data_IF_576032816156
#
_entry.id   IF_576032816156
#
_cell.length_a   1.000
_cell.length_b   1.000
_cell.length_c   1.000
_cell.angle_alpha   90.00
_cell.angle_beta   90.00
_cell.angle_gamma   90.00
#
_symmetry.space_group_name_H-M   'P 1'
#
loop_
_entity.id
_entity.type
_entity.pdbx_description
1 polymer ?
#
# COMPACT_ATOMS: atom_id res chain seq x y z
N UNK A 1 -1.25 -2.30 -11.31
CA UNK A 1 -0.16 -2.71 -11.80
C UNK A 1 0.19 -4.21 -11.01
N UNK A 2 0.17 -5.44 -11.73
CA UNK A 2 0.49 -6.28 -10.75
C UNK A 2 0.94 -7.34 -11.86
N UNK A 3 2.20 -8.64 -11.62
CA UNK A 3 2.86 -9.31 -11.91
C UNK A 3 1.70 -10.41 -11.92
N UNK A 4 1.62 -11.39 -13.22
CA UNK A 4 0.90 -12.57 -13.33
C UNK A 4 1.92 -13.71 -13.07
N UNK A 5 2.52 -14.29 -12.48
CA UNK A 5 3.67 -15.38 -12.19
C UNK A 5 3.48 -16.16 -13.58
N UNK A 6 2.27 -17.27 -13.66
CA UNK A 6 2.24 -18.30 -14.31
C UNK A 6 2.10 -17.66 -15.32
N UNK A 7 1.92 -16.20 -16.41
CA UNK A 7 1.96 -16.23 -17.28
C UNK A 7 2.96 -15.29 -17.78
N UNK A 8 3.91 -15.17 -17.06
CA UNK A 8 5.00 -14.38 -17.19
C UNK A 8 4.81 -12.51 -17.86
N UNK A 9 3.29 -12.48 -17.42
CA UNK A 9 2.65 -10.78 -17.55
C UNK A 9 3.19 -9.91 -16.51
N UNK A 10 2.77 -8.62 -17.12
CA UNK A 10 2.88 -7.47 -16.63
C UNK A 10 1.54 -6.91 -16.82
N UNK A 11 0.21 -6.98 -16.12
CA UNK A 11 -0.68 -6.25 -16.18
C UNK A 11 -0.96 -4.82 -15.51
N UNK A 12 -1.42 -3.55 -16.80
CA UNK A 12 -1.58 -2.50 -16.02
C UNK A 12 -3.38 -2.03 -16.12
N UNK A 13 -3.48 -1.95 -15.30
CA UNK A 13 -4.95 -1.36 -15.02
C UNK A 13 -4.64 -0.09 -15.66
N UNK A 14 -5.50 0.61 -16.30
CA UNK A 14 -6.03 1.98 -17.02
C UNK A 14 -7.05 2.53 -17.29
N UNK A 15 -7.70 3.63 -16.81
CA UNK A 15 -8.56 4.14 -16.57
C UNK A 15 -10.07 3.57 -16.05
N UNK A 16 -9.17 2.77 -14.97
CA UNK A 16 -10.35 2.21 -14.06
C UNK A 16 -11.17 0.63 -14.86
N UNK A 17 -11.05 0.63 -16.14
CA UNK A 17 -11.75 -0.22 -16.68
C UNK A 17 -10.83 -1.64 -17.98
N UNK A 18 -9.72 -1.31 -17.73
CA UNK A 18 -8.85 -1.39 -19.21
C UNK A 18 -7.75 -2.09 -18.08
N UNK A 19 -7.54 -4.04 -18.68
CA UNK A 19 -5.49 -4.36 -18.59
C UNK A 19 -5.22 -4.20 -19.65
N UNK A 20 -4.00 -3.51 -19.88
CA UNK A 20 -3.27 -3.80 -20.92
C UNK A 20 -2.27 -5.01 -20.35
N UNK A 21 -1.76 -5.75 -21.11
CA UNK A 21 -1.12 -7.04 -20.77
C UNK A 21 0.08 -6.98 -21.55
N UNK A 22 1.55 -6.85 -20.72
CA UNK A 22 2.50 -6.93 -21.34
C UNK A 22 3.58 -7.90 -21.45
N UNK A 23 4.24 -8.64 -21.80
CA UNK A 23 5.41 -9.53 -21.28
C UNK A 23 6.14 -8.88 -20.21
N UNK A 24 6.94 -9.40 -19.57
CA UNK A 24 7.84 -9.01 -18.62
C UNK A 24 9.22 -8.41 -19.58
N UNK A 25 9.61 -8.03 -20.56
CA UNK A 25 10.75 -7.16 -21.33
C UNK A 25 9.76 -6.27 -21.65
N UNK A 26 8.53 -5.84 -21.41
CA UNK A 26 7.49 -4.42 -22.16
C UNK A 26 6.66 -4.81 -23.14
N UNK A 27 7.21 -5.87 -23.70
CA UNK A 27 6.13 -5.99 -24.88
C UNK A 27 5.14 -6.14 -24.92
N UNK A 28 4.00 -5.32 -25.82
CA UNK A 28 2.80 -5.72 -25.60
C UNK A 28 2.03 -7.06 -26.17
N UNK A 29 0.85 -7.58 -24.96
CA UNK A 29 0.38 -8.83 -25.68
C UNK A 29 -1.13 -8.52 -26.16
N UNK A 30 -2.08 -7.89 -24.91
CA UNK A 30 -2.86 -7.63 -25.70
C UNK A 30 -3.63 -6.47 -24.59
N UNK A 31 -4.89 -6.07 -25.23
CA UNK A 31 -6.02 -5.05 -24.19
C UNK A 31 -7.12 -5.81 -24.07
N UNK A 32 -7.42 -5.93 -22.67
CA UNK A 32 -8.77 -5.99 -21.95
C UNK A 32 -9.65 -4.92 -21.54
N UNK A 33 -11.04 -4.98 -21.81
CA UNK A 33 -12.03 -4.25 -21.30
C UNK A 33 -12.42 -4.95 -20.31
N UNK A 34 -13.35 -4.77 -19.09
CA UNK A 34 -13.69 -4.87 -17.77
C UNK A 34 -15.29 -4.42 -18.03
N UNK A 35 -15.91 -5.22 -17.49
CA UNK A 35 -17.42 -4.66 -16.90
C UNK A 35 -17.95 -4.21 -15.92
N UNK A 36 -16.72 -4.10 -15.10
CA UNK A 36 -17.19 -3.56 -14.16
C UNK A 36 -15.57 -2.55 -13.48
N UNK A 37 -15.49 -1.98 -12.92
CA UNK A 37 -14.54 -0.92 -12.53
C UNK A 37 -13.30 -1.60 -11.52
N UNK A 38 -12.19 -1.39 -12.22
CA UNK A 38 -10.98 -2.36 -11.30
C UNK A 38 -9.88 -0.75 -10.92
N UNK A 39 -9.18 -0.95 -9.96
CA UNK A 39 -8.69 -0.21 -9.57
C UNK A 39 -6.99 -0.87 -9.24
N UNK A 40 -7.40 -2.08 -8.46
CA UNK A 40 -6.15 -2.97 -8.40
C UNK A 40 -6.59 -4.29 -9.02
N UNK A 41 -5.39 -5.14 -9.32
CA UNK A 41 -5.46 -6.56 -9.52
C UNK A 41 -4.50 -7.39 -8.59
N UNK A 42 -5.23 -8.10 -7.62
CA UNK A 42 -4.04 -8.80 -7.13
C UNK A 42 -4.23 -10.84 -7.27
N UNK A 43 -3.59 -11.11 -7.92
CA UNK A 43 -3.41 -12.60 -8.07
C UNK A 43 -3.68 -13.24 -7.34
N UNK A 44 -4.34 -14.04 -7.33
CA UNK A 44 -4.65 -15.35 -6.18
C UNK A 44 -3.90 -16.58 -6.56
N UNK A 45 -3.92 -17.51 -6.29
CA UNK A 45 -3.32 -19.24 -6.79
C UNK A 45 -4.47 -19.24 -7.13
N UNK A 46 -4.29 -20.32 -8.11
CA UNK A 46 -5.68 -20.79 -9.18
C UNK A 46 -6.43 -19.95 -9.88
N UNK A 47 -5.79 -19.31 -10.79
CA UNK A 47 -6.54 -17.96 -12.31
C UNK A 47 -7.72 -17.51 -11.79
N UNK A 48 -7.93 -17.40 -10.27
CA UNK A 48 -8.89 -16.11 -9.87
C UNK A 48 -7.64 -15.16 -9.51
N UNK A 49 -8.50 -14.19 -9.47
CA UNK A 49 -7.65 -12.34 -8.91
C UNK A 49 -9.05 -11.60 -7.81
N UNK A 50 -8.20 -11.04 -6.86
CA UNK A 50 -8.88 -10.19 -6.36
C UNK A 50 -9.11 -9.43 -7.11
N UNK A 51 -10.15 -8.10 -6.98
CA UNK A 51 -10.50 -7.28 -7.54
C UNK A 51 -10.84 -6.57 -7.01
N UNK A 52 -10.23 -5.17 -6.74
CA UNK A 52 -10.29 -3.58 -6.17
C UNK A 52 -11.05 -2.80 -7.41
N UNK A 53 -11.98 -2.07 -6.70
CA UNK A 53 -12.40 -1.26 -7.42
C UNK A 53 -12.72 0.25 -7.41
N UNK A 54 -11.66 1.03 -6.45
CA UNK A 54 -11.46 2.21 -6.36
C UNK A 54 -12.30 2.89 -5.21
N UNK A 55 -13.09 2.42 -4.67
CA UNK A 55 -13.58 2.34 -3.10
C UNK A 55 -14.64 3.83 -3.44
N UNK A 56 -15.22 4.12 -4.45
CA UNK A 56 -16.08 5.87 -4.48
C UNK A 56 -17.49 5.24 -4.10
N UNK A 57 -18.25 5.50 -3.81
CA UNK A 57 -19.46 5.77 -3.77
C UNK A 57 -20.58 6.25 -4.77
N UNK A 58 -19.93 5.98 -5.95
CA UNK A 58 -20.55 6.08 -7.26
C UNK A 58 -20.32 5.23 -8.21
N UNK A 59 -21.41 4.39 -9.04
CA UNK A 59 -21.38 3.32 -10.18
C UNK A 59 -19.80 2.94 -10.61
N UNK A 60 -19.38 4.40 -10.76
CA UNK A 60 -17.65 3.80 -11.33
C UNK A 60 -16.93 3.32 -10.19
N UNK A 61 -17.30 3.29 -9.48
CA UNK A 61 -16.31 3.10 -7.90
C UNK A 61 -16.46 1.66 -6.87
N UNK A 62 -17.50 1.21 -7.70
CA UNK A 62 -17.99 -0.36 -6.97
C UNK A 62 -18.51 -1.37 -7.92
N UNK A 63 -18.43 -2.30 -7.44
CA UNK A 63 -18.64 -3.99 -8.31
C UNK A 63 -19.79 -4.38 -7.52
N UNK A 64 -20.73 -4.21 -8.16
CA UNK A 64 -21.95 -4.71 -7.36
C UNK A 64 -22.37 -4.17 -6.52
N UNK A 65 -22.23 -3.16 -5.83
CA UNK A 65 -22.48 -2.38 -4.62
C UNK A 65 -21.40 -3.04 -3.73
N UNK A 66 -19.97 -3.61 -3.88
CA UNK A 66 -18.80 -3.49 -3.09
C UNK A 66 -18.16 -3.08 -3.52
N UNK A 67 -16.71 -3.08 -2.82
CA UNK A 67 -15.06 -2.76 -3.45
C UNK A 67 -14.31 -3.69 -3.70
N UNK A 68 -14.69 -4.96 -3.53
CA UNK A 68 -13.72 -6.32 -4.31
C UNK A 68 -14.80 -7.22 -4.39
N UNK A 69 -13.97 -7.93 -5.67
CA UNK A 69 -14.47 -9.06 -5.90
C UNK A 69 -13.34 -10.06 -5.79
N UNK A 70 -13.87 -11.51 -5.92
CA UNK A 70 -13.37 -12.63 -6.92
C UNK A 70 -14.17 -13.02 -8.11
N UNK A 71 -12.59 -13.22 -9.21
CA UNK A 71 -13.02 -12.91 -10.48
C UNK A 71 -11.99 -13.66 -11.23
N UNK A 72 -12.63 -14.66 -12.55
CA UNK A 72 -11.63 -14.88 -13.39
C UNK A 72 -11.89 -14.04 -14.60
N UNK A 73 -12.47 -13.02 -14.04
CA UNK A 73 -12.35 -11.70 -15.52
C UNK A 73 -13.64 -12.41 -16.50
N UNK A 74 -14.58 -13.56 -16.59
CA UNK A 74 -15.51 -13.73 -17.29
C UNK A 74 -16.59 -13.60 -16.35
N UNK A 75 -16.67 -14.12 -15.08
CA UNK A 75 -17.88 -14.05 -14.06
C UNK A 75 -17.21 -13.72 -12.67
N UNK A 76 -18.37 -12.72 -12.03
CA UNK A 76 -18.20 -12.59 -10.93
C UNK A 76 -18.16 -13.66 -9.83
N UNK A 77 -17.79 -14.14 -9.28
CA UNK A 77 -17.45 -15.29 -8.01
C UNK A 77 -18.10 -15.28 -7.27
N UNK A 78 -17.69 -14.03 -6.27
CA UNK A 78 -18.22 -13.73 -4.83
C UNK A 78 -17.46 -12.06 -4.90
N UNK A 79 -18.74 -11.27 -4.21
CA UNK A 79 -18.32 -10.08 -3.62
C UNK A 79 -18.10 -9.78 -2.34
N UNK A 80 -16.81 -9.03 -2.06
CA UNK A 80 -16.72 -8.50 -0.57
C UNK A 80 -16.31 -7.09 -0.51
N UNK A 81 -16.24 -6.70 0.72
CA UNK A 81 -16.22 -5.16 1.53
C UNK A 81 -17.32 -4.37 0.67
N UNK A 82 -18.65 -5.03 0.87
CA UNK A 82 -20.06 -3.97 0.97
C UNK A 82 -19.51 -2.36 0.43
N UNK A 83 -19.97 -1.34 -0.45
CA UNK A 83 -19.63 -0.12 -0.15
C UNK A 83 -20.11 0.58 0.42
N UNK A 84 -19.39 1.66 1.06
CA UNK A 84 -19.76 2.47 2.30
C UNK A 84 -18.84 3.93 1.97
N UNK A 85 -19.50 4.94 2.88
CA UNK A 85 -18.94 5.61 2.94
C UNK A 85 -19.62 6.94 1.59
N UNK A 86 -18.91 8.27 1.67
CA UNK A 86 -19.78 9.16 0.50
C UNK A 86 -18.28 9.46 -0.32
N UNK A 87 -17.29 8.87 -0.45
CA UNK A 87 -16.37 9.51 -1.03
C UNK A 87 -17.24 9.24 -2.69
N UNK A 88 -16.97 10.45 -3.35
CA UNK A 88 -17.17 10.39 -4.88
C UNK A 88 -16.13 9.40 -5.52
N UNK A 89 -15.06 10.52 -5.45
CA UNK A 89 -14.09 10.48 -6.26
C UNK A 89 -13.03 8.64 -6.08
N UNK A 90 -12.44 8.29 -7.19
CA UNK A 90 -12.12 6.79 -7.28
C UNK A 90 -10.35 6.82 -6.39
N UNK A 91 -10.43 6.06 -5.66
CA UNK A 91 -8.98 6.53 -5.13
C UNK A 91 -8.42 4.89 -4.46
N UNK A 92 -7.18 4.23 -5.98
CA UNK A 92 -6.30 3.16 -4.73
C UNK A 92 -5.56 3.72 -3.46
N UNK A 93 -5.20 3.09 -2.84
CA UNK A 93 -4.04 3.34 -1.87
C UNK A 93 -3.64 3.13 -2.68
N UNK A 94 -2.22 3.50 -2.44
CA UNK A 94 -0.77 3.42 -2.95
C UNK A 94 -0.01 1.56 -3.25
N UNK A 95 -0.75 1.25 -1.72
CA UNK A 95 -0.44 0.02 -1.39
C UNK A 95 -1.40 -0.92 -0.84
N UNK A 96 -2.72 -1.14 -1.52
CA UNK A 96 -4.03 -2.09 -0.95
C UNK A 96 -3.45 -3.32 -0.19
N UNK A 97 -2.47 -4.15 -1.14
CA UNK A 97 -2.12 -5.43 0.06
C UNK A 97 -0.74 -5.99 -0.43
N UNK A 98 -0.52 -6.46 0.35
CA UNK A 98 0.86 -7.66 0.49
C UNK A 98 0.97 -8.89 0.98
N UNK A 99 1.69 -10.03 0.05
CA UNK A 99 1.62 -10.98 0.68
C UNK A 99 2.53 -11.61 1.90
N UNK A 100 2.23 -12.75 2.47
CA UNK A 100 3.00 -13.16 3.31
C UNK A 100 2.82 -14.78 2.93
N UNK A 101 3.75 -15.39 1.92
CA UNK A 101 3.74 -16.45 1.42
C UNK A 101 2.35 -16.80 0.77
N UNK A 102 1.51 -18.08 0.69
CA UNK A 102 0.65 -18.10 -0.08
C UNK A 102 -0.69 -17.01 0.64
N UNK A 103 -0.62 -16.13 2.17
CA UNK A 103 -1.46 -15.52 2.42
C UNK A 103 -1.64 -13.74 1.34
N UNK A 104 -3.10 -13.63 1.62
CA UNK A 104 -2.83 -11.97 0.82
C UNK A 104 -3.52 -11.45 2.21
N UNK A 105 -2.84 -10.07 2.46
CA UNK A 105 -3.48 -9.31 3.76
C UNK A 105 -3.74 -8.27 2.73
N UNK A 106 -4.81 -7.34 2.93
CA UNK A 106 -5.28 -6.09 2.34
C UNK A 106 -5.46 -5.25 3.75
N UNK A 107 -5.17 -4.14 3.31
CA UNK A 107 -5.30 -2.71 4.18
C UNK A 107 -6.03 -1.70 2.80
N UNK A 108 -7.51 -1.36 3.24
CA UNK A 108 -8.07 -0.53 2.13
C UNK A 108 -7.87 1.23 2.71
N UNK A 109 -8.33 1.90 2.34
CA UNK A 109 -8.58 3.31 2.77
C UNK A 109 -9.49 3.42 3.40
N UNK A 110 -9.33 4.32 4.54
CA UNK A 110 -11.02 5.12 5.66
C UNK A 110 -11.11 3.56 6.50
N UNK A 111 -10.58 2.94 6.80
CA UNK A 111 -10.57 1.39 7.81
C UNK A 111 -9.49 1.18 8.64
N UNK A 112 -9.39 1.10 9.57
CA UNK A 112 -8.85 0.59 10.57
C UNK A 112 -8.68 -1.00 11.00
N UNK A 113 -9.14 -1.64 9.92
CA UNK A 113 -9.13 -3.39 9.92
C UNK A 113 -8.05 -3.79 8.65
N UNK A 114 -6.89 -4.55 8.85
CA UNK A 114 -6.38 -5.42 7.80
C UNK A 114 -7.20 -7.12 8.01
N UNK A 115 -7.27 -6.81 6.65
CA UNK A 115 -8.10 -8.24 6.28
C UNK A 115 -6.86 -8.77 5.74
N UNK A 116 -7.65 -10.43 5.89
CA UNK A 116 -6.86 -11.90 5.15
C UNK A 116 -8.22 -12.17 3.89
N UNK A 117 -6.96 -12.46 3.05
CA UNK A 117 -7.59 -13.21 2.17
C UNK A 117 -7.61 -15.36 2.88
N UNK A 118 -8.38 -15.68 3.00
CA UNK A 118 -8.41 -16.81 3.03
C UNK A 118 -8.33 -18.22 1.51
N UNK A 119 -7.41 -18.34 0.93
CA UNK A 119 -7.02 -19.18 -0.05
C UNK A 119 -7.90 -20.62 -0.12
N UNK A 120 -8.08 -21.15 0.78
CA UNK A 120 -9.02 -22.36 1.31
C UNK A 120 -10.47 -21.87 0.68
N UNK A 121 -10.77 -21.21 1.76
CA UNK A 121 -12.31 -20.91 2.00
C UNK A 121 -12.92 -19.76 0.79
N UNK A 122 -11.79 -18.83 0.05
CA UNK A 122 -12.26 -18.02 -0.96
C UNK A 122 -12.84 -17.11 0.38
N UNK A 123 -12.41 -16.71 0.83
CA UNK A 123 -13.50 -15.60 2.37
C UNK A 123 -11.95 -14.51 1.97
N UNK A 124 -12.49 -13.59 2.17
CA UNK A 124 -12.12 -12.22 3.27
C UNK A 124 -12.08 -12.06 4.26
N UNK A 125 -11.63 -12.01 5.52
CA UNK A 125 -11.98 -12.24 6.63
C UNK A 125 -11.01 -11.03 7.68
N UNK A 126 -11.82 -10.29 8.36
CA UNK A 126 -10.93 -9.65 9.48
C UNK A 126 -9.98 -10.06 10.11
N UNK A 127 -8.39 -9.38 10.21
CA UNK A 127 -7.31 -10.13 10.60
C UNK A 127 -6.98 -9.66 11.96
N UNK A 128 -6.52 -8.30 11.72
CA UNK A 128 -6.20 -7.40 12.66
C UNK A 128 -7.30 -6.32 12.62
N UNK A 129 -7.71 -5.82 14.45
CA UNK A 129 -8.37 -4.33 14.07
C UNK A 129 -7.59 -3.20 15.06
N UNK A 130 -7.08 -2.43 14.08
CA UNK A 130 -6.01 -1.22 14.92
C UNK A 130 -6.79 -0.63 15.74
N UNK A 131 -6.49 -0.10 16.91
CA UNK A 131 -6.74 0.42 17.87
C UNK A 131 -5.90 1.90 18.00
N UNK A 132 -6.72 2.79 16.88
CA UNK A 132 -6.35 4.37 17.26
C UNK A 132 -6.68 5.22 17.98
N UNK A 133 -7.42 5.21 19.46
CA UNK A 133 -7.79 5.68 20.25
C UNK A 133 -8.81 6.84 20.08
N UNK A 134 -9.02 6.04 19.10
CA UNK A 134 -10.34 7.52 18.12
C UNK A 134 -9.69 8.44 17.16
N UNK A 135 -8.42 8.28 17.26
CA UNK A 135 -7.73 9.51 16.75
C UNK A 135 -7.50 8.97 14.84
N UNK A 136 -8.09 7.96 14.34
CA UNK A 136 -8.49 7.35 13.58
C UNK A 136 -9.44 8.19 12.53
N UNK A 137 -9.72 8.53 11.33
CA UNK A 137 -10.63 9.52 10.34
C UNK A 137 -11.33 8.42 10.10
N UNK A 138 -11.69 7.86 11.18
CA UNK A 138 -13.31 6.73 10.36
C UNK A 138 -14.27 7.45 9.89
N UNK A 139 -15.12 6.33 8.89
CA UNK A 139 -15.68 6.46 7.88
C UNK A 139 -16.96 7.93 8.24
N UNK A 140 -17.46 7.78 9.65
CA UNK A 140 -18.62 8.38 9.85
C UNK A 140 -18.02 9.69 9.70
N UNK A 141 -16.78 10.03 10.25
CA UNK A 141 -16.02 11.65 10.32
C UNK A 141 -15.24 11.88 9.12
N UNK A 142 -15.81 11.37 8.14
CA UNK A 142 -15.25 11.55 6.43
C UNK A 142 -15.95 13.17 6.07
N UNK A 143 -15.17 14.17 5.51
CA UNK A 143 -16.34 15.12 5.29
C UNK A 143 -16.63 15.09 3.50
N UNK A 144 -17.56 16.10 3.58
CA UNK A 144 -18.66 15.61 2.39
C UNK A 144 -17.82 16.63 1.65
N UNK A 145 -16.89 17.41 1.75
CA UNK A 145 -16.45 18.80 1.04
C UNK A 145 -14.78 18.83 0.58
N UNK A 146 -14.66 19.13 0.11
CA UNK A 146 -12.79 19.52 -0.19
C UNK A 146 -12.37 20.08 1.08
N UNK A 147 -12.90 21.19 1.29
CA UNK A 147 -12.54 22.03 2.13
C UNK A 147 -12.62 21.28 3.80
N UNK A 148 -13.29 20.44 3.84
CA UNK A 148 -13.54 19.76 5.47
C UNK A 148 -12.37 18.92 5.58
N UNK A 149 -11.74 18.25 4.73
CA UNK A 149 -10.27 17.18 3.77
C UNK A 149 -9.33 18.08 4.30
N UNK A 150 -9.44 19.50 3.76
CA UNK A 150 -8.21 20.24 3.63
C UNK A 150 -7.65 20.86 5.31
N UNK A 151 -8.72 21.29 5.85
CA UNK A 151 -9.31 21.09 7.29
C UNK A 151 -8.31 20.06 8.37
N UNK A 152 -9.32 19.15 8.05
CA UNK A 152 -8.60 17.99 8.61
C UNK A 152 -6.78 17.35 8.41
N UNK A 153 -6.13 17.78 7.00
CA UNK A 153 -5.25 17.57 6.98
C UNK A 153 -4.20 18.93 7.85
N UNK A 154 -4.87 20.12 7.25
CA UNK A 154 -4.00 21.42 8.15
C UNK A 154 -4.02 21.29 9.42
N UNK A 155 -4.42 21.09 10.64
CA UNK A 155 -4.78 21.11 11.54
C UNK A 155 -4.63 19.68 12.22
N UNK A 156 -3.95 18.67 11.09
CA UNK A 156 -3.75 17.32 11.44
C UNK A 156 -4.75 16.71 12.41
N UNK A 157 -6.14 16.76 12.13
CA UNK A 157 -7.36 16.39 13.13
C UNK A 157 -7.37 14.81 13.54
N UNK A 158 -6.80 14.27 12.70
CA UNK A 158 -7.16 12.56 12.45
C UNK A 158 -6.13 11.91 11.86
N UNK A 159 -5.93 11.03 11.95
CA UNK A 159 -4.63 9.95 11.04
C UNK A 159 -5.70 9.63 10.21
N UNK A 160 -5.22 10.05 9.04
CA UNK A 160 -6.42 10.10 7.44
C UNK A 160 -5.75 9.05 6.75
N UNK A 161 -4.81 8.58 6.72
CA UNK A 161 -4.04 7.46 6.09
C UNK A 161 -3.39 6.54 6.71
N UNK A 162 -2.89 5.28 5.93
CA UNK A 162 -2.05 4.49 6.43
C UNK A 162 -1.46 3.87 4.74
N UNK A 163 0.04 4.33 4.36
CA UNK A 163 0.46 3.93 3.06
C UNK A 163 1.67 2.78 3.55
N UNK A 164 2.32 2.94 2.46
CA UNK A 164 3.67 1.88 3.12
C UNK A 164 3.72 0.39 3.64
N UNK A 165 2.27 -0.23 3.09
CA UNK A 165 1.66 -1.70 3.67
C UNK A 165 2.22 -2.85 3.06
N UNK A 166 3.55 -3.72 3.98
CA UNK A 166 4.16 -4.90 3.22
C UNK A 166 4.63 -5.31 4.46
N UNK A 167 4.96 -6.81 4.08
CA UNK A 167 5.40 -8.08 4.95
C UNK A 167 6.85 -7.78 4.61
N UNK A 168 7.63 -8.08 5.88
CA UNK A 168 9.04 -8.58 5.72
C UNK A 168 9.26 -9.13 7.17
N UNK A 169 10.26 -10.65 7.40
CA UNK A 169 10.22 -11.26 8.24
C UNK A 169 9.83 -11.32 9.44
N UNK A 170 8.34 -11.36 9.48
CA UNK A 170 6.78 -12.01 10.59
C UNK A 170 6.31 -10.46 10.80
N UNK A 171 6.83 -9.44 10.05
CA UNK A 171 6.40 -8.11 10.68
C UNK A 171 5.49 -7.54 9.27
N UNK A 172 4.43 -7.15 9.91
CA UNK A 172 3.60 -6.11 8.90
C UNK A 172 3.73 -4.46 9.33
N UNK A 173 4.28 -4.10 8.10
CA UNK A 173 4.76 -2.30 8.18
C UNK A 173 3.74 -1.80 7.41
N UNK A 174 3.32 -0.42 8.01
CA UNK A 174 3.13 0.12 7.34
C UNK A 174 3.02 1.95 7.85
N UNK A 175 2.74 3.02 7.20
CA UNK A 175 3.01 4.34 7.54
C UNK A 175 2.07 4.85 8.07
N UNK A 176 1.95 5.91 9.09
CA UNK A 176 0.72 6.40 9.32
C UNK A 176 0.68 8.27 8.50
N UNK A 177 -0.51 8.62 8.70
CA UNK A 177 -0.10 9.94 7.66
C UNK A 177 -1.51 10.65 8.76
N UNK A 178 -0.91 12.35 8.95
CA UNK A 178 -2.10 13.11 9.37
C UNK A 178 -1.56 13.18 10.85
N UNK A 179 -2.54 13.24 12.19
CA UNK A 179 -2.35 13.66 13.04
C UNK A 179 -0.94 12.76 13.99
N UNK A 180 -0.70 11.23 13.04
CA UNK A 180 0.69 10.93 13.83
C UNK A 180 1.23 10.66 11.84
N UNK A 181 2.40 10.52 12.49
CA UNK A 181 3.32 10.97 11.20
C UNK A 181 4.43 9.27 11.35
N UNK A 182 3.54 8.31 12.37
CA UNK A 182 4.96 7.49 12.37
C UNK A 182 4.87 6.28 11.72
N UNK A 183 5.66 5.49 11.17
CA UNK A 183 5.95 4.01 10.95
C UNK A 183 5.31 2.87 12.02
N UNK A 184 4.70 2.31 11.96
CA UNK A 184 4.42 1.04 12.60
C UNK A 184 4.85 0.21 12.42
N UNK A 185 4.75 -1.26 13.02
CA UNK A 185 5.73 -2.62 12.47
C UNK A 185 4.74 -3.51 13.54
N UNK A 186 3.65 -4.35 12.93
CA UNK A 186 3.33 -5.76 13.57
C UNK A 186 4.05 -6.87 13.12
N UNK A 187 4.58 -7.42 14.78
CA UNK A 187 4.74 -8.74 14.56
C UNK A 187 4.02 -9.55 14.74
N UNK A 188 4.04 -10.41 13.90
CA UNK A 188 2.72 -12.03 13.66
C UNK A 188 2.76 -12.34 14.64
N UNK A 189 4.09 -13.04 15.07
CA UNK A 189 3.97 -14.11 15.79
C UNK A 189 3.33 -13.55 17.29
N UNK A 190 3.41 -12.68 17.58
CA UNK A 190 2.73 -12.21 19.26
C UNK A 190 2.23 -11.23 18.86
N UNK A 191 1.83 -10.57 17.97
CA UNK A 191 0.82 -9.39 17.57
C UNK A 191 1.31 -8.28 18.50
N UNK A 192 2.14 -8.00 18.45
CA UNK A 192 3.00 -6.89 19.91
C UNK A 192 2.98 -6.03 18.09
N UNK A 193 2.49 -4.63 18.43
CA UNK A 193 2.62 -2.99 17.31
C UNK A 193 3.84 -2.62 18.22
N UNK A 194 4.92 -2.38 17.46
CA UNK A 194 5.82 -1.03 17.38
C UNK A 194 5.60 0.36 16.63
N UNK A 195 5.65 1.21 17.43
CA UNK A 195 5.77 2.59 16.51
C UNK A 195 6.81 3.56 16.81
N UNK A 196 7.47 4.34 15.76
CA UNK A 196 8.63 4.81 15.16
C UNK A 196 8.58 5.79 14.28
N UNK A 197 8.94 7.24 14.86
CA UNK A 197 9.15 7.82 13.35
C UNK A 197 10.35 7.86 13.19
N UNK A 198 11.37 7.24 13.01
CA UNK A 198 12.70 7.49 12.64
C UNK A 198 13.22 5.68 12.47
N UNK A 199 14.10 6.11 11.28
CA UNK A 199 14.65 4.96 10.79
C UNK A 199 16.54 4.40 11.33
N UNK A 200 17.24 3.73 10.09
CA UNK A 200 18.55 3.89 10.86
C UNK A 200 18.94 5.18 10.62
N UNK A 201 19.67 5.30 11.91
CA UNK A 201 20.71 6.67 12.28
C UNK A 201 20.08 7.74 12.13
N UNK A 202 18.88 7.40 12.42
CA UNK A 202 17.18 8.37 12.97
C UNK A 202 17.00 9.44 11.86
N UNK A 203 17.30 8.74 10.69
CA UNK A 203 16.81 8.95 9.20
C UNK A 203 15.24 9.29 9.58
N UNK A 204 14.50 10.11 8.97
CA UNK A 204 13.31 10.46 8.91
C UNK A 204 12.83 10.66 7.36
N UNK A 205 11.90 10.15 7.05
CA UNK A 205 11.81 10.14 5.78
C UNK A 205 10.92 11.29 5.44
N UNK A 206 10.73 12.18 3.95
CA UNK A 206 9.64 13.04 3.96
C UNK A 206 8.68 12.74 3.12
N UNK A 207 8.61 11.15 2.66
CA UNK A 207 7.98 10.99 1.59
C UNK A 207 6.77 10.36 2.75
N UNK A 208 5.61 10.39 1.85
CA UNK A 208 4.34 10.00 2.61
C UNK A 208 4.17 8.70 2.58
N UNK A 209 4.39 7.72 1.26
CA UNK A 209 4.62 6.56 1.10
C UNK A 209 6.36 5.73 0.42
N UNK A 210 7.08 5.85 1.77
CA UNK A 210 8.44 5.50 1.39
C UNK A 210 9.13 4.26 1.26
N UNK A 211 8.69 3.25 1.43
CA UNK A 211 8.52 2.14 1.19
C UNK A 211 7.68 1.62 -0.30
N UNK A 212 8.85 1.13 -1.02
CA UNK A 212 8.47 0.56 -2.51
C UNK A 212 7.62 -0.65 -2.53
N UNK A 213 8.46 -1.75 -1.89
CA UNK A 213 8.26 -3.32 -1.94
C UNK A 213 8.56 -3.64 -0.68
N UNK A 214 8.46 -5.16 -0.52
CA UNK A 214 9.31 -6.25 0.49
C UNK A 214 9.60 -7.40 -0.09
N UNK A 215 10.49 -7.85 0.25
CA UNK A 215 10.76 -9.57 -0.21
C UNK A 215 11.25 -10.01 1.16
N UNK A 216 11.14 -11.58 0.96
CA UNK A 216 11.68 -12.37 2.43
C UNK A 216 11.71 -11.84 3.74
N UNK A 217 12.90 -10.79 3.66
CA UNK A 217 13.71 -10.11 5.19
C UNK A 217 14.04 -8.40 4.64
N UNK A 218 13.82 -8.22 3.62
CA UNK A 218 14.01 -6.69 3.01
C UNK A 218 12.58 -6.03 3.00
N UNK A 219 12.89 -4.53 3.13
CA UNK A 219 11.85 -3.39 2.83
C UNK A 219 13.19 -2.34 1.88
N UNK A 220 12.22 -2.15 0.97
CA UNK A 220 12.89 -1.34 0.13
C UNK A 220 12.23 -0.03 0.22
N UNK A 221 12.79 1.20 0.46
CA UNK A 221 12.95 2.11 1.00
C UNK A 221 13.66 2.83 -0.35
N UNK A 222 12.85 3.95 -0.95
CA UNK A 222 12.86 5.06 -1.96
C UNK A 222 13.28 6.40 -1.16
N UNK A 223 14.41 7.14 -1.47
CA UNK A 223 14.99 8.58 -1.01
C UNK A 223 15.80 9.19 -1.73
N UNK A 224 15.70 10.49 -1.68
CA UNK A 224 16.05 11.44 -2.57
C UNK A 224 17.33 11.56 -2.26
N UNK A 225 18.65 12.10 -2.83
CA UNK A 225 20.27 12.16 -2.89
C UNK A 225 19.97 13.23 -1.69
N UNK A 226 19.50 14.25 -2.22
CA UNK A 226 19.36 15.47 -1.49
C UNK A 226 19.20 15.29 0.24
N UNK A 227 18.29 14.61 0.13
CA UNK A 227 17.70 13.86 1.26
C UNK A 227 18.50 13.18 2.11
N UNK A 228 19.49 12.56 1.69
CA UNK A 228 20.30 10.91 2.57
C UNK A 228 21.48 12.26 2.68
N UNK A 229 21.84 12.80 1.83
CA UNK A 229 23.05 13.50 1.81
C UNK A 229 23.35 15.15 2.49
N UNK A 230 22.05 15.47 2.80
CA UNK A 230 21.85 16.45 3.62
C UNK A 230 21.66 15.98 5.39
N UNK A 231 20.83 14.71 5.44
CA UNK A 231 20.84 13.80 6.53
C UNK A 231 21.96 13.57 7.30
N UNK A 232 23.37 13.43 6.56
CA UNK A 232 24.40 12.81 6.70
C UNK A 232 25.44 14.13 7.02
N UNK A 233 25.16 15.40 6.45
CA UNK A 233 25.76 16.61 7.13
C UNK A 233 26.33 16.56 8.52
N UNK A 234 25.13 16.23 9.31
CA UNK A 234 25.66 16.46 10.48
C UNK A 234 25.40 15.34 11.64
N UNK A 235 24.97 14.14 10.78
CA UNK A 235 25.06 12.78 11.59
C UNK A 235 26.02 11.67 10.86
N UNK A 236 26.36 11.15 11.89
CA UNK A 236 27.45 10.11 11.90
C UNK A 236 26.76 8.99 11.41
N UNK A 237 27.10 8.63 9.71
CA UNK A 237 27.10 7.37 9.09
C UNK A 237 27.30 5.99 9.75
N UNK A 238 26.34 5.03 10.40
CA UNK A 238 27.17 4.06 11.23
C UNK A 238 26.78 2.65 10.01
N UNK A 239 25.67 2.97 9.00
CA UNK A 239 26.09 1.86 7.96
C UNK A 239 27.20 1.60 6.45
N UNK A 240 27.37 0.64 6.69
CA UNK A 240 28.93 0.76 5.67
C UNK A 240 28.48 1.38 4.07
N UNK A 241 27.05 0.53 3.85
CA UNK A 241 26.95 0.27 2.80
C UNK A 241 26.54 2.17 1.92
N UNK A 242 26.10 2.68 3.13
CA UNK A 242 25.43 4.14 3.07
C UNK A 242 26.81 4.90 2.82
N UNK A 243 27.57 4.90 3.84
CA UNK A 243 28.80 5.54 3.62
C UNK A 243 29.61 5.28 2.87
N UNK A 244 29.94 4.41 1.59
CA UNK A 244 30.40 4.02 0.62
C UNK A 244 29.88 4.86 -0.43
N UNK A 245 28.76 5.18 -0.22
CA UNK A 245 28.15 6.16 -1.24
C UNK A 245 28.15 7.46 -1.11
N UNK A 246 28.36 8.03 0.28
CA UNK A 246 28.08 9.08 0.62
C UNK A 246 29.08 10.31 -0.15
N UNK A 247 29.99 10.31 -0.27
CA UNK A 247 31.07 10.93 -1.09
C UNK A 247 30.59 11.50 -2.01
N UNK A 248 30.10 10.39 -3.10
CA UNK A 248 29.08 10.55 -4.18
C UNK A 248 27.91 11.24 -4.47
N UNK A 249 27.55 11.46 -3.19
CA UNK A 249 25.92 12.16 -3.24
C UNK A 249 25.84 13.91 -2.88
N UNK A 250 25.44 14.96 -3.73
CA UNK A 250 24.90 15.96 -3.99
C UNK A 250 23.82 16.05 -2.97
N UNK A 251 24.35 17.64 -2.32
CA UNK A 251 22.90 18.54 -1.65
C UNK A 251 21.88 18.93 -2.30
N UNK A 252 22.37 19.14 -3.18
CA UNK A 252 21.71 19.69 -4.51
C UNK A 252 21.07 18.93 -5.90
N UNK A 253 21.47 17.49 -5.50
CA UNK A 253 21.15 16.65 -6.35
C UNK A 253 19.99 16.06 -5.79
N UNK A 254 19.24 15.27 -7.23
CA UNK A 254 17.88 14.90 -6.83
C UNK A 254 17.66 13.44 -7.75
N UNK A 255 18.63 12.51 -7.65
CA UNK A 255 18.78 11.11 -7.98
C UNK A 255 17.51 10.50 -6.88
N UNK A 256 16.75 9.50 -7.47
CA UNK A 256 16.06 8.58 -6.64
C UNK A 256 16.79 7.44 -6.28
N UNK A 257 17.67 7.08 -4.39
CA UNK A 257 18.10 6.38 -3.97
C UNK A 257 17.55 5.05 -3.56
N UNK A 258 17.33 3.81 -4.07
CA UNK A 258 16.82 2.76 -3.42
C UNK A 258 17.80 1.78 -2.25
N UNK A 259 17.15 2.41 -0.97
CA UNK A 259 17.76 1.74 0.32
C UNK A 259 17.01 0.04 0.37
N UNK A 260 17.90 -0.48 0.30
CA UNK A 260 17.45 -1.82 0.72
C UNK A 260 18.02 -2.07 2.53
N UNK A 261 16.51 -2.05 3.15
CA UNK A 261 16.48 -2.47 4.65
C UNK A 261 16.45 -3.55 4.91
N UNK A 262 17.26 -4.50 5.67
CA UNK A 262 17.88 -5.75 6.16
C UNK A 262 16.82 -5.45 7.17
N UNK A 263 15.54 -6.49 7.51
CA UNK A 263 14.98 -6.82 8.91
C UNK A 263 15.27 -7.74 9.70
N UNK A 264 16.09 -7.76 11.16
CA UNK A 264 16.42 -8.49 11.54
C UNK A 264 15.54 -9.40 12.77
N UNK A 265 15.59 -10.89 12.31
CA UNK A 265 14.69 -11.72 13.27
C UNK A 265 15.09 -11.24 14.75
#
# INVERSE_FOLDING_TARGET
MCIVPELEELWVVSRFKIINKFKLDGAPVKKVSLPFPCAAIIPTAKQDFLVYSGGANTERGHIEGHFMALTDFKSIHKLYLPKWGKKEWLFAPYNLYTTDADDILILPDNTDTIYRYDTSEKEILPYYSLDFHGEFLTRDKYPKEDAGMAEIIDKKKYIHNCYSFYFASDYLFFKLMGKRDDFCAIRCKDNILFSFDRLFDNFRSKYVNPFIGSDKNNLYLLVRENDLAGHYLNIKCTYPAIRKMLPGLLTTGNDWILLTIKIKE
#
